data_IF_925854064945
#
_entry.id   IF_925854064945
#
_cell.length_a   1.000
_cell.length_b   1.000
_cell.length_c   1.000
_cell.angle_alpha   90.00
_cell.angle_beta   90.00
_cell.angle_gamma   90.00
#
_symmetry.space_group_name_H-M   'P 1'
#
loop_
_entity.id
_entity.type
_entity.pdbx_description
1 polymer ?
#
# COMPACT_ATOMS: atom_id res chain seq x y z
N UNK A 1 -4.43 -19.89 -16.52
CA UNK A 1 -2.78 -19.24 -15.39
C UNK A 1 -2.98 -17.94 -16.28
N UNK A 2 -3.12 -17.53 -18.05
CA UNK A 2 -2.88 -16.16 -18.52
C UNK A 2 -3.50 -15.22 -18.25
N UNK A 3 -5.05 -15.27 -17.52
CA UNK A 3 -5.96 -14.59 -16.76
C UNK A 3 -5.20 -13.97 -15.42
N UNK A 4 -4.22 -14.06 -15.29
CA UNK A 4 -3.90 -14.02 -13.55
C UNK A 4 -2.68 -13.09 -14.61
N UNK A 5 -2.05 -13.61 -15.69
CA UNK A 5 -0.71 -12.57 -16.33
C UNK A 5 -1.25 -11.30 -16.94
N UNK A 6 -3.00 -11.45 -17.50
CA UNK A 6 -3.40 -10.30 -18.42
C UNK A 6 -3.58 -9.37 -17.41
N UNK A 7 -4.60 -9.80 -16.05
CA UNK A 7 -4.69 -8.93 -14.90
C UNK A 7 -3.87 -8.08 -15.09
N UNK A 8 -2.65 -8.58 -14.21
CA UNK A 8 -1.31 -7.48 -14.02
C UNK A 8 -1.11 -6.71 -15.31
N UNK A 9 -0.93 -7.18 -16.42
CA UNK A 9 -0.73 -6.46 -17.69
C UNK A 9 -1.94 -5.14 -17.90
N UNK A 10 -3.31 -5.71 -17.46
CA UNK A 10 -4.01 -4.37 -17.94
C UNK A 10 -4.36 -3.62 -16.79
N UNK A 11 -3.51 -4.02 -15.47
CA UNK A 11 -3.67 -3.05 -14.03
C UNK A 11 -2.58 -2.21 -14.62
N UNK A 12 -1.17 -2.39 -15.63
CA UNK A 12 -0.19 -1.68 -15.33
C UNK A 12 -0.68 -0.59 -16.64
N UNK A 13 -1.19 -0.79 -17.60
CA UNK A 13 -1.97 0.22 -18.50
C UNK A 13 -2.85 0.86 -18.47
N UNK A 14 -3.57 0.38 -17.33
CA UNK A 14 -4.88 1.38 -17.07
C UNK A 14 -4.55 3.21 -16.62
N UNK A 15 -5.08 3.57 -17.72
CA UNK A 15 -5.27 5.41 -17.78
C UNK A 15 -5.75 5.48 -15.78
N UNK A 16 -5.54 6.38 -15.49
CA UNK A 16 -5.86 6.89 -13.86
C UNK A 16 -6.93 7.48 -14.69
N UNK A 17 -7.94 7.50 -13.96
CA UNK A 17 -9.30 8.41 -14.11
C UNK A 17 -9.37 9.41 -12.71
N UNK A 18 -10.43 9.79 -12.66
CA UNK A 18 -10.85 10.47 -11.75
C UNK A 18 -10.41 9.77 -10.83
N UNK A 19 -9.56 10.69 -9.64
CA UNK A 19 -9.23 10.33 -8.12
C UNK A 19 -10.32 10.96 -7.14
N UNK A 20 -11.24 10.29 -6.31
CA UNK A 20 -12.42 10.94 -5.29
C UNK A 20 -11.17 11.65 -4.29
N UNK A 21 -9.87 11.43 -4.03
CA UNK A 21 -9.34 12.42 -3.26
C UNK A 21 -8.48 13.47 -4.00
N UNK A 22 -8.61 14.02 -5.09
CA UNK A 22 -8.13 15.39 -5.33
C UNK A 22 -9.68 16.27 -5.20
N UNK A 23 -10.75 16.10 -4.66
CA UNK A 23 -11.56 16.54 -4.36
C UNK A 23 -11.54 16.81 -2.71
N UNK A 24 -10.57 16.59 -2.05
CA UNK A 24 -10.50 16.89 -0.86
C UNK A 24 -8.75 17.02 -0.06
N UNK A 25 -9.56 18.42 0.47
CA UNK A 25 -8.00 19.26 0.84
C UNK A 25 -8.45 19.44 2.16
N UNK A 26 -7.11 18.98 3.12
CA UNK A 26 -7.23 19.31 4.20
C UNK A 26 -6.72 21.04 4.72
N UNK A 27 -6.94 21.50 5.97
CA UNK A 27 -6.58 22.56 6.14
C UNK A 27 -5.84 22.86 7.07
N UNK A 28 -4.14 23.83 6.53
CA UNK A 28 -2.84 23.65 7.07
C UNK A 28 -2.58 24.46 8.17
N UNK A 29 -2.41 23.68 9.13
CA UNK A 29 -2.35 24.62 10.34
C UNK A 29 -0.76 25.20 10.46
N UNK A 30 -0.33 26.21 10.21
CA UNK A 30 1.29 27.04 9.74
C UNK A 30 1.59 27.16 11.36
N UNK A 31 0.83 27.60 12.19
CA UNK A 31 1.23 27.60 13.60
C UNK A 31 1.37 26.42 14.48
N UNK A 32 1.34 25.07 13.72
CA UNK A 32 1.01 23.66 14.48
C UNK A 32 2.47 23.77 15.44
N UNK A 33 2.11 23.73 16.86
CA UNK A 33 3.54 23.89 18.35
C UNK A 33 3.76 21.89 18.03
N UNK A 34 3.11 21.27 17.11
CA UNK A 34 3.84 19.54 17.30
C UNK A 34 4.68 19.54 16.60
N UNK A 35 5.87 18.73 17.09
CA UNK A 35 7.15 18.36 16.71
C UNK A 35 7.41 17.07 15.94
N UNK A 36 7.67 17.19 14.86
CA UNK A 36 8.18 16.10 14.16
C UNK A 36 8.51 14.87 14.71
N UNK A 37 9.17 14.83 15.82
CA UNK A 37 9.70 13.80 16.46
C UNK A 37 8.56 12.69 17.56
N UNK A 38 7.69 13.74 17.65
CA UNK A 38 6.76 13.51 18.78
C UNK A 38 5.06 12.51 17.76
N UNK A 39 6.11 12.75 16.25
CA UNK A 39 4.40 11.60 15.42
C UNK A 39 4.33 10.30 15.85
N UNK A 40 3.52 9.67 16.07
CA UNK A 40 3.22 8.15 16.37
C UNK A 40 2.08 8.09 15.15
N UNK A 41 2.74 7.24 13.89
CA UNK A 41 1.86 6.21 12.91
C UNK A 41 1.53 5.18 13.29
N UNK A 42 1.90 4.58 14.24
CA UNK A 42 0.98 3.44 15.30
C UNK A 42 -0.25 3.21 14.78
N UNK A 43 -1.48 2.18 14.45
CA UNK A 43 -2.59 1.88 14.56
C UNK A 43 -2.48 0.46 14.55
N UNK A 44 -3.94 -0.05 14.82
CA UNK A 44 -4.58 -1.10 14.93
C UNK A 44 -5.79 -1.23 14.18
N UNK A 45 -5.42 -2.90 13.57
CA UNK A 45 -6.34 -3.15 12.39
C UNK A 45 -6.33 -4.69 12.70
N UNK A 46 -7.70 -5.44 12.39
CA UNK A 46 -8.15 -6.97 12.28
C UNK A 46 -7.06 -7.70 13.54
N UNK A 47 -7.11 -7.17 14.48
CA UNK A 47 -6.21 -7.19 15.67
C UNK A 47 -4.69 -7.29 15.69
N UNK A 48 -4.07 -6.70 14.75
CA UNK A 48 -2.69 -6.31 14.66
C UNK A 48 -2.43 -4.97 14.94
N UNK A 49 -1.06 -5.17 15.58
CA UNK A 49 -0.67 -3.80 15.83
C UNK A 49 0.45 -3.41 14.96
N UNK A 50 0.09 -2.17 14.31
CA UNK A 50 1.08 -1.93 12.82
C UNK A 50 1.70 -0.63 13.25
N UNK A 51 3.09 -0.31 12.97
CA UNK A 51 4.01 0.92 13.04
C UNK A 51 3.85 1.51 11.81
N UNK A 52 2.86 1.44 11.23
CA UNK A 52 2.49 2.61 9.70
C UNK A 52 0.98 2.03 9.32
N UNK A 53 0.34 3.31 8.97
CA UNK A 53 -1.33 2.88 8.75
C UNK A 53 -1.06 2.83 7.71
N UNK A 54 -0.67 2.03 6.70
CA UNK A 54 -0.31 1.30 5.58
C UNK A 54 -0.20 0.15 5.26
N UNK A 55 -0.67 -0.78 3.85
CA UNK A 55 0.18 -2.13 4.42
C UNK A 55 -0.16 -2.50 2.16
N UNK A 56 0.21 -3.18 1.89
CA UNK A 56 0.19 -3.98 0.44
C UNK A 56 -0.97 -5.05 0.04
N UNK A 57 -1.85 -4.59 -0.49
CA UNK A 57 -3.17 -5.08 -0.53
C UNK A 57 -2.82 -6.00 -1.56
N UNK A 58 -3.90 -6.91 -1.67
CA UNK A 58 -3.81 -8.42 -2.69
C UNK A 58 -3.76 -7.56 -3.89
N UNK A 59 -2.79 -8.58 -4.71
CA UNK A 59 -2.57 -8.07 -6.06
C UNK A 59 -2.90 -9.42 -7.18
N UNK A 60 -1.87 -10.13 -6.79
CA UNK A 60 -1.57 -11.59 -7.52
C UNK A 60 -1.23 -13.22 -6.61
N UNK A 61 -1.13 -13.97 -7.47
CA UNK A 61 -0.54 -15.40 -6.89
C UNK A 61 -0.88 -16.73 -7.97
N UNK A 62 -0.31 -17.41 -7.84
CA UNK A 62 -0.19 -18.96 -8.86
C UNK A 62 -0.02 -18.71 -10.18
N UNK A 63 0.77 -17.63 -10.39
CA UNK A 63 2.28 -17.77 -11.86
C UNK A 63 3.06 -17.78 -10.92
N UNK A 64 4.19 -18.31 -11.94
CA UNK A 64 5.82 -17.94 -11.83
C UNK A 64 5.73 -16.14 -11.95
N UNK A 65 5.14 -15.74 -12.72
CA UNK A 65 5.60 -14.19 -12.93
C UNK A 65 4.83 -13.68 -11.42
N UNK A 66 3.96 -13.84 -10.99
CA UNK A 66 3.03 -13.77 -9.93
C UNK A 66 4.04 -13.65 -8.50
N UNK A 67 4.46 -15.33 -8.86
CA UNK A 67 5.40 -15.57 -7.35
C UNK A 67 6.80 -14.66 -7.50
N UNK A 68 7.49 -14.32 -8.50
CA UNK A 68 8.62 -13.17 -8.51
C UNK A 68 8.03 -11.79 -8.48
N UNK A 69 6.59 -11.40 -8.43
CA UNK A 69 6.00 -10.23 -7.91
C UNK A 69 6.24 -10.32 -6.26
N UNK A 70 5.24 -10.92 -5.71
CA UNK A 70 4.85 -11.27 -4.24
C UNK A 70 6.65 -11.57 -3.72
N UNK A 71 7.51 -12.05 -4.04
CA UNK A 71 8.77 -11.99 -3.72
C UNK A 71 9.34 -10.64 -3.42
N UNK A 72 9.22 -10.00 -4.57
CA UNK A 72 9.85 -8.43 -4.81
C UNK A 72 9.33 -7.96 -3.51
N UNK A 73 7.57 -8.27 -3.25
CA UNK A 73 6.60 -7.08 -2.19
C UNK A 73 6.77 -7.37 -0.65
N UNK A 74 7.10 -9.18 -0.63
CA UNK A 74 7.12 -9.41 0.16
C UNK A 74 8.65 -9.22 1.12
N UNK A 75 9.81 -8.58 0.38
CA UNK A 75 10.78 -8.02 1.13
C UNK A 75 11.07 -6.64 1.01
N UNK A 76 9.73 -6.00 0.54
CA UNK A 76 9.93 -4.46 1.06
C UNK A 76 8.90 -4.28 2.37
N UNK A 77 7.97 -5.44 2.45
CA UNK A 77 7.01 -5.56 3.33
C UNK A 77 8.01 -5.74 4.83
N UNK A 78 8.62 -6.91 4.57
CA UNK A 78 9.64 -7.42 5.72
C UNK A 78 10.46 -5.82 6.12
N UNK A 79 11.27 -4.95 5.08
CA UNK A 79 11.89 -3.88 5.09
C UNK A 79 11.20 -3.05 5.59
N UNK A 80 9.91 -2.35 5.57
CA UNK A 80 9.24 -1.22 6.08
C UNK A 80 8.61 -1.35 7.47
N UNK A 81 8.87 -2.71 7.50
CA UNK A 81 7.61 -3.37 8.63
C UNK A 81 6.09 -2.92 8.35
N UNK A 82 5.82 -3.40 7.11
CA UNK A 82 4.34 -2.94 6.93
C UNK A 82 3.59 -4.75 6.62
N UNK A 83 2.05 -5.28 6.50
CA UNK A 83 1.77 -6.53 6.31
C UNK A 83 1.50 -6.12 4.71
N UNK A 84 0.96 -7.16 4.30
CA UNK A 84 1.04 -7.45 3.16
C UNK A 84 0.04 -8.91 2.61
N UNK A 85 -1.35 -8.72 2.05
CA UNK A 85 -2.04 -9.46 1.28
C UNK A 85 -1.62 -10.00 0.06
N UNK A 86 -1.84 -11.18 -0.15
CA UNK A 86 -1.09 -12.25 -1.41
C UNK A 86 -2.27 -13.07 -1.76
#
# INVERSE_FOLDING_TARGET
MERKDEHLKLALIQKEGQNDFDNIRFVHNALHGASFSKLDLKTSFANLKLDLPIYINAMTGGTKKAEAINEKLAKLANHFSIPIAT
#
